data_IF_669631329216
#
_entry.id   IF_669631329216
#
_cell.length_a   1.000
_cell.length_b   1.000
_cell.length_c   1.000
_cell.angle_alpha   90.00
_cell.angle_beta   90.00
_cell.angle_gamma   90.00
#
_symmetry.space_group_name_H-M   'P 1'
#
loop_
_entity.id
_entity.type
_entity.pdbx_description
1 polymer ?
#
# COMPACT_ATOMS: atom_id res chain seq x y z
N UNK A 1 -9.08 7.31 -4.20
CA UNK A 1 -7.85 6.77 -3.00
C UNK A 1 -8.55 5.59 -2.66
N UNK A 2 -7.29 4.80 -2.64
CA UNK A 2 -7.58 3.03 -2.33
C UNK A 2 -6.51 2.69 -1.20
N UNK A 3 -7.22 1.73 -0.53
CA UNK A 3 -6.30 1.37 0.90
C UNK A 3 -5.99 -0.11 0.53
N UNK A 4 -4.79 -0.66 -0.56
CA UNK A 4 -4.64 -1.67 -0.56
C UNK A 4 -3.41 -2.27 0.46
N UNK A 5 -3.91 -3.42 1.29
CA UNK A 5 -3.31 -4.62 2.09
C UNK A 5 -3.50 -6.08 1.92
N UNK A 6 -2.67 -6.69 0.98
CA UNK A 6 -2.90 -8.30 0.74
C UNK A 6 -1.74 -9.03 0.98
N UNK A 7 -2.45 -10.09 1.44
CA UNK A 7 -1.26 -11.49 1.72
C UNK A 7 -1.09 -11.73 0.45
N UNK A 8 -1.53 -12.22 -0.38
CA UNK A 8 -1.46 -12.68 -1.67
C UNK A 8 -0.79 -11.66 -2.62
N UNK A 9 -0.48 -11.58 -3.46
CA UNK A 9 0.36 -10.59 -4.30
C UNK A 9 -0.19 -10.52 -5.77
N UNK A 10 -0.62 -11.75 -6.70
CA UNK A 10 -1.27 -12.19 -7.74
C UNK A 10 -1.93 -11.26 -8.06
N UNK A 11 -1.54 -10.42 -9.30
CA UNK A 11 -2.43 -9.61 -10.28
C UNK A 11 -1.95 -7.70 -9.05
N UNK A 12 -1.06 -7.93 -8.10
CA UNK A 12 -1.26 -6.80 -7.55
C UNK A 12 -0.46 -5.22 -7.87
N UNK A 13 0.60 -6.16 -9.02
CA UNK A 13 1.38 -4.61 -9.51
C UNK A 13 0.15 -4.43 -10.83
N UNK A 14 -0.42 -4.94 -11.65
CA UNK A 14 -1.44 -4.77 -12.63
C UNK A 14 -2.77 -3.71 -12.12
N UNK A 15 -3.17 -4.11 -11.28
CA UNK A 15 -4.23 -3.73 -10.61
C UNK A 15 -3.76 -2.42 -9.82
N UNK A 16 -2.19 -1.63 -8.82
CA UNK A 16 -1.79 -0.51 -8.73
C UNK A 16 -1.38 0.29 -9.80
N UNK A 17 -0.72 -0.24 -10.87
CA UNK A 17 -0.76 0.57 -12.02
C UNK A 17 -2.16 1.04 -12.76
N UNK A 18 -3.46 0.39 -12.86
CA UNK A 18 -4.56 0.80 -13.39
C UNK A 18 -5.38 1.75 -12.18
N UNK A 19 -5.16 1.54 -11.31
CA UNK A 19 -5.47 2.86 -10.28
C UNK A 19 -5.00 3.98 -9.84
N UNK A 20 -3.75 3.66 -10.59
CA UNK A 20 -2.65 5.15 -10.32
C UNK A 20 -2.79 5.77 -11.70
N UNK A 21 -3.53 5.44 -13.30
CA UNK A 21 -2.89 5.53 -14.16
C UNK A 21 -4.73 6.64 -14.32
N UNK A 22 -5.56 5.76 -13.70
CA UNK A 22 -6.57 6.21 -13.51
C UNK A 22 -6.57 7.43 -11.77
N UNK A 23 -5.60 8.44 -12.08
CA UNK A 23 -5.83 8.84 -10.78
C UNK A 23 -5.54 8.76 -9.31
N UNK A 24 -6.04 7.13 -8.87
CA UNK A 24 -6.18 7.34 -7.36
C UNK A 24 -4.99 6.79 -6.96
N UNK A 25 -4.92 8.02 -6.06
CA UNK A 25 -3.65 7.49 -5.07
C UNK A 25 -4.10 6.37 -4.17
N UNK A 26 -2.79 5.51 -4.17
CA UNK A 26 -2.79 4.61 -3.22
C UNK A 26 -1.63 4.74 -1.74
N UNK A 27 -2.88 4.26 -0.91
CA UNK A 27 -2.34 3.87 0.33
C UNK A 27 -1.81 2.38 0.67
N UNK A 28 -0.93 2.23 1.17
CA UNK A 28 0.01 1.01 1.94
C UNK A 28 0.04 0.80 2.63
N UNK A 29 0.98 -0.79 3.20
CA UNK A 29 1.74 -1.09 4.28
C UNK A 29 2.10 -2.27 4.46
N UNK A 30 3.39 -2.12 4.76
CA UNK A 30 4.24 -3.82 4.78
C UNK A 30 4.82 -3.84 3.06
N UNK A 31 4.69 -5.54 3.18
CA UNK A 31 5.17 -5.92 1.92
C UNK A 31 4.54 -5.73 0.68
N UNK A 32 2.97 -5.22 0.86
CA UNK A 32 1.76 -4.70 -0.10
C UNK A 32 2.52 -3.15 -0.80
N UNK A 33 2.89 -2.35 -0.06
CA UNK A 33 3.35 -1.57 -0.57
C UNK A 33 4.78 -1.71 -1.26
N UNK A 34 5.43 -2.60 -0.78
CA UNK A 34 6.59 -2.43 -1.61
C UNK A 34 6.77 -3.32 -2.51
N UNK A 35 5.98 -4.20 -2.87
CA UNK A 35 5.36 -4.53 -4.46
C UNK A 35 5.04 -3.56 -5.19
N UNK A 36 4.31 -2.39 -4.66
CA UNK A 36 3.46 -1.60 -5.92
C UNK A 36 4.68 -0.58 -6.05
N UNK A 37 5.61 -0.27 -4.77
CA UNK A 37 6.47 0.92 -5.05
C UNK A 37 7.54 0.10 -6.50
N UNK A 38 7.65 -0.99 -6.28
CA UNK A 38 8.84 -1.84 -7.14
C UNK A 38 8.31 -1.92 -8.56
N UNK A 39 6.78 -1.75 -8.87
CA UNK A 39 5.94 -1.70 -9.82
C UNK A 39 6.53 0.20 -10.46
N UNK A 40 6.81 1.00 -9.78
CA UNK A 40 7.23 1.91 -10.02
C UNK A 40 6.17 2.75 -9.95
N UNK A 41 5.22 2.98 -9.09
CA UNK A 41 4.16 2.92 -8.68
C UNK A 41 4.31 4.18 -7.36
N UNK A 42 3.29 5.38 -7.11
CA UNK A 42 3.31 6.15 -6.47
C UNK A 42 2.80 5.35 -5.05
N UNK A 43 3.51 5.29 -3.94
CA UNK A 43 2.20 4.61 -2.60
C UNK A 43 2.30 5.68 -1.25
N UNK A 44 1.43 5.83 -0.83
CA UNK A 44 1.25 6.52 0.41
C UNK A 44 1.50 5.61 1.57
N UNK A 45 2.22 6.08 2.32
CA UNK A 45 2.79 4.99 3.42
C UNK A 45 1.50 5.28 4.38
N UNK A 46 0.51 3.67 5.32
CA UNK A 46 -0.02 4.19 6.37
C UNK A 46 0.17 4.70 7.34
N UNK A 47 1.43 4.30 7.92
CA UNK A 47 2.16 5.29 9.15
C UNK A 47 1.90 7.09 8.97
N UNK A 48 2.29 7.35 6.65
CA UNK A 48 2.41 8.92 6.86
C UNK A 48 0.75 8.99 7.18
N UNK A 49 -0.10 8.43 7.04
CA UNK A 49 -1.71 8.99 7.05
C UNK A 49 -1.76 8.86 8.69
N UNK A 50 -1.52 7.95 9.42
CA UNK A 50 -1.86 7.61 10.80
C UNK A 50 -0.78 8.93 11.98
N UNK A 51 0.65 8.91 11.37
CA UNK A 51 1.23 9.36 12.15
C UNK A 51 1.50 8.42 13.60
N UNK A 52 1.52 7.48 13.23
CA UNK A 52 1.82 6.34 14.21
C UNK A 52 2.79 5.33 13.24
N UNK A 53 3.73 4.95 14.13
CA UNK A 53 4.54 3.88 13.53
C UNK A 53 4.47 2.36 13.75
N UNK A 54 4.96 1.67 12.68
CA UNK A 54 4.70 0.04 12.82
C UNK A 54 5.40 -0.41 14.33
N UNK A 55 4.58 -1.37 15.20
CA UNK A 55 4.67 -1.69 16.03
C UNK A 55 4.23 -3.03 16.27
N UNK A 56 4.14 -3.82 17.52
CA UNK A 56 3.66 -5.17 17.88
C UNK A 56 3.54 -6.32 16.62
N UNK A 57 4.64 -6.06 15.69
CA UNK A 57 5.11 -6.72 14.73
C UNK A 57 3.90 -6.60 13.39
N UNK A 58 3.46 -5.37 13.43
CA UNK A 58 2.56 -5.16 12.33
C UNK A 58 1.09 -5.58 12.76
N UNK A 59 0.59 -6.06 13.83
CA UNK A 59 -0.55 -6.67 14.59
C UNK A 59 -1.82 -4.92 14.54
N UNK A 60 -1.54 -3.66 14.84
CA UNK A 60 -2.14 -2.69 15.14
C UNK A 60 -1.73 -1.60 14.01
N UNK A 61 -1.16 -1.50 12.65
CA UNK A 61 -0.55 -0.87 11.78
C UNK A 61 -1.80 0.14 10.86
N UNK A 62 -2.93 -0.91 11.39
CA UNK A 62 -4.93 -0.12 10.27
C UNK A 62 -5.35 0.13 11.23
N UNK A 63 -5.18 0.03 12.69
CA UNK A 63 -6.53 0.00 13.42
C UNK A 63 -6.51 1.45 13.92
#
# INVERSE_FOLDING_TARGET
RALISVYDKTGLAELATALHEAGVEIVSTGSTAAVIAAAGVPVTRVEQLTGFPECLDGRVKTL
#
